data_IF_363249720125
#
_entry.id   IF_363249720125
#
_cell.length_a   1.000
_cell.length_b   1.000
_cell.length_c   1.000
_cell.angle_alpha   90.00
_cell.angle_beta   90.00
_cell.angle_gamma   90.00
#
_symmetry.space_group_name_H-M   'P 1'
#
loop_
_entity.id
_entity.type
_entity.pdbx_description
1 polymer ?
#
# COMPACT_ATOMS: atom_id res chain seq x y z
N UNK A 1 4.43 -26.99 -26.07
CA UNK A 1 4.69 -26.28 -26.39
C UNK A 1 6.78 -25.44 -26.09
N UNK A 2 7.48 -25.36 -27.24
CA UNK A 2 8.75 -24.87 -26.51
C UNK A 2 8.70 -23.55 -25.63
N UNK A 3 8.99 -23.71 -24.51
CA UNK A 3 9.32 -22.71 -23.83
C UNK A 3 10.29 -20.79 -24.75
N UNK A 4 9.65 -19.95 -24.24
CA UNK A 4 10.23 -19.18 -24.76
C UNK A 4 11.16 -18.23 -23.96
N UNK A 5 12.44 -18.36 -25.18
CA UNK A 5 13.54 -18.12 -23.94
C UNK A 5 14.03 -16.38 -24.65
N UNK A 6 14.88 -15.74 -23.97
CA UNK A 6 15.48 -14.48 -23.91
C UNK A 6 15.92 -14.24 -25.01
N UNK A 7 16.54 -15.44 -25.76
CA UNK A 7 17.62 -15.46 -27.20
C UNK A 7 16.74 -15.36 -28.02
N UNK A 8 15.43 -15.74 -28.07
CA UNK A 8 14.60 -15.64 -29.13
C UNK A 8 14.00 -14.36 -29.33
N UNK A 9 13.88 -13.56 -28.04
CA UNK A 9 13.69 -12.08 -28.26
C UNK A 9 14.67 -11.24 -29.22
N UNK A 10 15.63 -11.56 -28.51
CA UNK A 10 16.81 -11.08 -28.73
C UNK A 10 17.40 -11.24 -30.52
N UNK A 11 16.87 -12.35 -30.87
CA UNK A 11 17.58 -12.96 -32.11
C UNK A 11 16.31 -12.24 -33.20
N UNK A 12 14.85 -12.03 -33.00
CA UNK A 12 13.92 -11.30 -33.36
C UNK A 12 14.46 -9.64 -33.52
N UNK A 13 14.85 -9.03 -32.41
CA UNK A 13 15.26 -7.41 -32.65
C UNK A 13 16.52 -7.45 -33.41
N UNK A 14 17.66 -7.62 -33.18
CA UNK A 14 18.63 -8.23 -34.32
C UNK A 14 18.13 -8.30 -35.66
N UNK A 15 17.18 -9.14 -35.85
CA UNK A 15 16.64 -9.34 -37.21
C UNK A 15 16.04 -7.91 -37.81
N UNK A 16 15.34 -7.29 -37.01
CA UNK A 16 14.81 -6.28 -37.26
C UNK A 16 14.99 -5.15 -37.59
N UNK A 17 16.24 -4.76 -36.46
CA UNK A 17 17.35 -3.89 -36.54
C UNK A 17 17.75 -3.99 -37.99
N UNK A 18 17.82 -4.81 -38.34
CA UNK A 18 19.48 -5.16 -39.59
C UNK A 18 17.71 -4.86 -41.14
N UNK A 19 16.67 -5.17 -40.95
CA UNK A 19 16.05 -5.32 -41.80
C UNK A 19 15.54 -3.75 -42.11
N UNK A 20 15.79 -3.15 -40.87
CA UNK A 20 15.39 -1.53 -40.65
C UNK A 20 16.56 -0.69 -41.56
N UNK A 21 17.42 -0.97 -41.32
CA UNK A 21 19.14 -0.45 -41.87
C UNK A 21 19.08 -0.55 -43.28
N UNK A 22 18.87 -1.75 -43.51
CA UNK A 22 18.21 -2.39 -44.96
C UNK A 22 17.65 -1.63 -46.07
N UNK A 23 16.64 -1.47 -45.26
CA UNK A 23 15.55 -1.01 -45.99
C UNK A 23 15.64 0.75 -46.25
N UNK A 24 16.14 1.02 -45.44
CA UNK A 24 16.95 2.84 -45.30
C UNK A 24 18.16 2.92 -46.06
N UNK A 25 18.64 2.14 -46.19
CA UNK A 25 19.75 2.16 -47.35
C UNK A 25 19.69 1.88 -49.04
N UNK A 26 17.90 1.19 -48.92
CA UNK A 26 17.64 1.24 -49.96
C UNK A 26 17.10 2.39 -50.24
N UNK A 27 16.03 2.40 -49.38
CA UNK A 27 15.03 3.79 -49.91
C UNK A 27 16.42 5.29 -50.28
N UNK A 28 17.16 5.31 -49.29
CA UNK A 28 18.29 6.43 -49.72
C UNK A 28 19.09 5.92 -51.52
N UNK A 29 18.96 5.10 -51.83
CA UNK A 29 19.72 4.66 -53.07
C UNK A 29 18.22 4.89 -54.37
N UNK A 30 17.15 4.27 -53.89
CA UNK A 30 15.77 4.62 -54.89
C UNK A 30 14.81 4.64 -54.06
N UNK A 31 14.36 6.01 -54.21
CA UNK A 31 12.87 6.59 -53.72
C UNK A 31 11.97 5.84 -53.90
N UNK A 32 11.70 5.19 -54.86
CA UNK A 32 9.95 4.80 -54.89
C UNK A 32 10.09 2.96 -54.28
N UNK A 33 11.33 2.28 -53.65
CA UNK A 33 11.25 0.89 -52.71
C UNK A 33 10.40 0.61 -51.79
N UNK A 34 10.03 -0.25 -51.93
CA UNK A 34 8.87 -0.55 -51.52
C UNK A 34 9.15 -2.04 -50.61
N UNK A 35 9.29 -1.73 -49.30
CA UNK A 35 9.25 -2.67 -48.05
C UNK A 35 8.32 -4.23 -48.61
N UNK A 36 9.34 -4.65 -48.64
CA UNK A 36 8.74 -6.70 -48.75
C UNK A 36 7.51 -6.83 -48.13
N UNK A 37 6.04 -7.63 -48.39
CA UNK A 37 5.22 -8.12 -47.74
C UNK A 37 5.32 -8.92 -46.85
N UNK A 38 6.43 -9.49 -46.98
CA UNK A 38 7.15 -10.35 -46.08
C UNK A 38 7.26 -9.98 -44.25
N UNK A 39 8.22 -8.71 -44.82
CA UNK A 39 8.55 -8.32 -43.39
C UNK A 39 7.74 -7.78 -42.65
N UNK A 40 6.40 -7.18 -43.23
CA UNK A 40 5.26 -6.77 -42.79
C UNK A 40 4.54 -7.61 -41.86
N UNK A 41 4.92 -9.01 -42.24
CA UNK A 41 4.38 -10.20 -41.16
C UNK A 41 4.82 -10.55 -40.63
N UNK A 42 6.55 -10.38 -40.12
CA UNK A 42 7.53 -11.37 -39.48
C UNK A 42 7.68 -10.31 -38.19
N UNK A 43 7.25 -9.31 -37.72
CA UNK A 43 7.82 -8.17 -37.28
C UNK A 43 7.35 -8.88 -35.72
N UNK A 44 8.58 -8.00 -34.68
CA UNK A 44 8.21 -8.43 -33.38
C UNK A 44 6.72 -7.84 -32.48
N UNK A 45 5.94 -7.10 -33.13
CA UNK A 45 4.36 -6.74 -32.90
C UNK A 45 3.41 -7.69 -33.24
N UNK A 46 3.79 -8.40 -34.49
CA UNK A 46 3.01 -10.29 -35.45
C UNK A 46 3.21 -10.80 -34.49
N UNK A 47 4.56 -11.07 -33.92
CA UNK A 47 4.80 -12.61 -33.15
C UNK A 47 3.82 -12.23 -31.68
N UNK A 48 2.50 -13.25 -31.78
CA UNK A 48 2.02 -12.54 -30.32
C UNK A 48 2.15 -13.45 -29.19
N UNK A 49 3.71 -14.70 -29.38
CA UNK A 49 4.12 -15.14 -28.10
C UNK A 49 5.12 -14.29 -27.43
N UNK A 50 6.32 -13.46 -28.42
CA UNK A 50 7.02 -12.25 -27.94
C UNK A 50 6.41 -11.24 -27.28
N UNK A 51 5.18 -10.57 -28.00
CA UNK A 51 4.10 -9.73 -27.67
C UNK A 51 4.04 -10.04 -26.50
N UNK A 52 2.91 -11.15 -25.66
CA UNK A 52 2.73 -11.50 -25.04
C UNK A 52 3.44 -11.35 -23.49
N UNK A 53 4.82 -11.91 -23.82
CA UNK A 53 6.19 -11.63 -22.78
C UNK A 53 6.55 -10.49 -22.83
N UNK A 54 6.99 -9.59 -23.43
CA UNK A 54 6.94 -8.33 -23.79
C UNK A 54 6.08 -7.64 -22.49
N UNK A 55 4.65 -7.83 -23.14
CA UNK A 55 3.35 -7.08 -21.88
C UNK A 55 3.90 -7.20 -20.58
N UNK A 56 3.99 -8.82 -20.41
CA UNK A 56 4.44 -9.12 -19.06
C UNK A 56 2.95 -8.76 -18.24
N UNK A 57 2.34 -9.25 -19.02
CA UNK A 57 0.50 -9.15 -18.43
C UNK A 57 0.32 -10.27 -17.55
N UNK A 58 0.61 -10.29 -16.39
CA UNK A 58 0.41 -11.16 -15.03
C UNK A 58 -0.98 -11.64 -15.28
N UNK A 59 -1.11 -12.90 -15.25
CA UNK A 59 -2.15 -13.61 -15.20
C UNK A 59 -2.67 -13.17 -13.94
N UNK A 60 -4.24 -12.20 -14.24
CA UNK A 60 -4.42 -11.99 -13.30
C UNK A 60 -4.81 -13.44 -12.18
N UNK A 61 -4.58 -12.95 -10.74
CA UNK A 61 -4.78 -14.06 -10.26
C UNK A 61 -6.43 -15.02 -10.68
N UNK A 62 -6.29 -16.36 -10.45
CA UNK A 62 -7.32 -16.79 -10.73
C UNK A 62 -8.74 -16.38 -9.31
N UNK A 63 -9.56 -16.30 -10.29
CA UNK A 63 -11.14 -15.52 -9.71
C UNK A 63 -11.57 -17.45 -8.99
N UNK A 64 -12.15 -17.09 -8.02
CA UNK A 64 -13.16 -16.43 -7.24
C UNK A 64 -11.47 -16.09 -6.02
N UNK A 65 -11.90 -14.60 -6.08
CA UNK A 65 -11.47 -13.62 -4.88
C UNK A 65 -12.19 -14.26 -3.91
N UNK A 66 -12.54 -15.26 -3.35
CA UNK A 66 -13.06 -16.14 -2.20
C UNK A 66 -12.07 -15.89 -1.32
N UNK A 67 -12.86 -15.36 -0.27
CA UNK A 67 -11.75 -14.90 0.65
C UNK A 67 -11.16 -13.47 1.06
N UNK A 68 -11.89 -12.49 0.36
CA UNK A 68 -11.35 -11.07 0.36
C UNK A 68 -12.70 -10.31 0.49
N UNK A 69 -13.61 -10.77 1.83
CA UNK A 69 -14.86 -10.30 1.46
C UNK A 69 -14.79 -8.87 2.59
N UNK A 70 -13.46 -8.25 2.62
CA UNK A 70 -12.62 -6.83 2.98
C UNK A 70 -12.89 -5.73 1.83
N UNK A 71 -12.62 -6.27 0.35
CA UNK A 71 -13.09 -5.47 -0.14
C UNK A 71 -14.47 -5.12 -1.12
N UNK A 72 -14.97 -5.59 -0.69
CA UNK A 72 -16.99 -5.92 -1.02
C UNK A 72 -17.86 -5.29 0.48
N UNK A 73 -16.95 -5.44 1.62
CA UNK A 73 -17.94 -5.08 2.94
C UNK A 73 -17.68 -3.94 3.18
N UNK A 74 -18.76 -3.34 3.58
CA UNK A 74 -19.07 -1.98 4.45
C UNK A 74 -18.05 -2.04 5.77
N UNK A 75 -17.18 -1.07 5.78
CA UNK A 75 -16.34 -0.66 6.96
C UNK A 75 -17.16 -1.34 8.11
N UNK A 76 -17.08 -2.32 9.42
CA UNK A 76 -17.70 -2.17 10.30
C UNK A 76 -17.83 -1.09 10.98
N UNK A 77 -19.57 -0.77 10.91
CA UNK A 77 -19.81 0.66 11.60
C UNK A 77 -18.93 1.40 12.92
N UNK A 78 -18.56 2.24 12.53
CA UNK A 78 -17.96 3.06 13.64
C UNK A 78 -18.72 3.22 14.50
N UNK A 79 -18.35 3.45 15.77
CA UNK A 79 -19.12 3.76 17.06
C UNK A 79 -19.17 5.34 16.89
N UNK A 80 -20.89 5.42 17.38
CA UNK A 80 -21.49 7.07 16.80
C UNK A 80 -20.54 7.56 17.37
N UNK A 81 -19.85 7.44 18.62
CA UNK A 81 -19.11 8.37 19.20
C UNK A 81 -17.74 9.01 19.19
N UNK A 82 -17.56 7.45 18.33
CA UNK A 82 -16.45 8.02 17.33
C UNK A 82 -16.08 9.01 16.46
N UNK A 83 -17.61 9.34 15.50
CA UNK A 83 -17.98 9.62 14.65
C UNK A 83 -17.86 11.36 15.05
N UNK A 84 -18.21 12.00 16.23
CA UNK A 84 -17.99 13.32 17.00
C UNK A 84 -16.47 13.58 16.89
N UNK A 85 -15.35 12.75 16.94
CA UNK A 85 -14.35 12.90 17.65
C UNK A 85 -13.79 13.83 16.05
N UNK A 86 -12.81 14.78 16.49
CA UNK A 86 -11.51 15.23 15.21
C UNK A 86 -10.93 14.13 14.06
N UNK A 87 -11.16 14.10 13.02
CA UNK A 87 -9.88 13.27 12.38
C UNK A 87 -9.29 12.72 12.39
N UNK A 88 -8.01 13.50 13.38
CA UNK A 88 -7.22 13.18 13.86
C UNK A 88 -7.14 12.01 14.68
N UNK A 89 -7.40 12.01 15.66
CA UNK A 89 -8.07 11.57 16.96
C UNK A 89 -8.91 9.74 16.30
N UNK A 90 -9.55 9.94 15.05
CA UNK A 90 -10.03 8.76 14.72
C UNK A 90 -9.15 8.07 14.27
N UNK A 91 -8.37 8.63 13.09
CA UNK A 91 -7.22 8.27 12.54
C UNK A 91 -6.25 7.49 13.73
N UNK A 92 -5.50 7.95 14.75
CA UNK A 92 -5.07 7.99 15.82
C UNK A 92 -5.84 6.19 16.18
N UNK A 93 -6.59 6.43 16.60
CA UNK A 93 -7.41 5.42 17.89
C UNK A 93 -7.38 3.91 16.21
N UNK A 94 -7.87 4.11 15.11
CA UNK A 94 -7.84 3.30 14.21
C UNK A 94 -6.59 2.88 14.18
N UNK A 95 -5.03 3.98 13.85
CA UNK A 95 -3.90 3.54 14.22
C UNK A 95 -3.56 2.32 15.39
N UNK A 96 -3.92 2.78 16.75
CA UNK A 96 -3.71 1.84 17.57
C UNK A 96 -4.49 0.91 17.65
N UNK A 97 -5.24 0.42 16.80
CA UNK A 97 -6.08 -0.84 16.72
C UNK A 97 -5.76 -1.73 16.05
N UNK A 98 -4.86 -1.22 15.02
CA UNK A 98 -4.16 -1.97 14.02
C UNK A 98 -2.81 -1.85 14.64
N UNK A 99 -2.07 -1.41 15.73
CA UNK A 99 -0.67 -1.63 15.94
C UNK A 99 0.00 -0.76 15.54
N UNK A 100 -0.10 0.05 14.53
CA UNK A 100 0.38 1.41 13.69
C UNK A 100 0.44 2.67 13.86
N UNK A 101 0.55 2.79 15.28
CA UNK A 101 0.11 3.94 15.79
C UNK A 101 1.72 4.53 16.23
N UNK A 102 2.13 6.01 15.86
CA UNK A 102 3.39 6.45 16.55
C UNK A 102 3.32 7.09 17.46
N UNK A 103 2.26 6.80 18.37
CA UNK A 103 2.20 6.61 19.65
C UNK A 103 2.96 5.37 20.48
N UNK A 104 2.37 4.38 19.92
CA UNK A 104 2.66 3.19 20.36
C UNK A 104 4.56 3.20 20.21
N UNK A 105 4.47 3.20 18.81
CA UNK A 105 6.09 3.74 18.09
C UNK A 105 7.27 3.86 18.86
N UNK A 106 6.51 5.40 18.68
CA UNK A 106 7.35 6.06 19.83
C UNK A 106 7.36 5.66 21.34
N UNK A 107 6.61 5.01 21.53
CA UNK A 107 6.32 4.27 22.93
C UNK A 107 7.21 3.26 23.46
N UNK A 108 7.11 1.95 22.43
CA UNK A 108 7.88 1.04 21.78
C UNK A 108 9.86 1.49 22.02
N UNK A 109 10.03 2.63 21.47
CA UNK A 109 11.01 2.89 21.24
C UNK A 109 12.20 3.16 22.35
N UNK A 110 10.74 4.27 23.47
CA UNK A 110 11.21 4.50 24.59
C UNK A 110 11.78 3.73 25.59
N UNK A 111 11.28 2.49 25.31
CA UNK A 111 11.17 1.21 25.88
C UNK A 111 12.49 0.44 26.03
N UNK A 112 12.70 0.43 24.72
CA UNK A 112 13.82 0.04 24.25
C UNK A 112 15.15 0.36 24.51
N UNK A 113 15.19 1.46 24.01
CA UNK A 113 16.05 2.61 24.97
C UNK A 113 16.49 2.99 26.28
N UNK A 114 15.64 2.20 27.42
CA UNK A 114 15.84 2.29 28.65
C UNK A 114 17.09 0.88 28.89
N UNK A 115 17.65 1.42 29.80
CA UNK A 115 19.01 0.34 30.57
C UNK A 115 18.24 -0.67 31.69
N UNK A 116 16.43 -0.71 31.52
CA UNK A 116 16.03 -1.88 32.79
C UNK A 116 15.21 -2.52 31.86
N UNK A 117 15.57 -4.14 31.95
CA UNK A 117 14.74 -4.51 31.05
C UNK A 117 13.31 -4.69 31.37
N UNK A 118 12.62 -4.54 32.69
CA UNK A 118 11.44 -4.60 32.85
C UNK A 118 10.48 -2.93 32.92
N UNK A 119 9.48 -2.88 33.01
CA UNK A 119 8.99 -1.26 33.03
C UNK A 119 8.58 -1.15 34.69
N UNK A 120 9.66 0.04 35.35
CA UNK A 120 9.67 0.42 36.14
C UNK A 120 7.99 0.75 36.60
N UNK A 121 6.88 1.15 36.26
CA UNK A 121 5.66 1.16 36.81
C UNK A 121 5.19 0.17 37.47
N UNK A 122 5.12 -0.96 36.35
CA UNK A 122 4.11 -2.56 36.20
C UNK A 122 4.96 -3.71 36.61
N UNK A 123 6.46 -3.14 36.32
CA UNK A 123 7.37 -4.74 36.27
C UNK A 123 7.14 -6.02 35.00
N UNK A 124 6.49 -5.74 34.12
CA UNK A 124 5.75 -6.18 33.18
C UNK A 124 6.98 -6.64 32.00
N UNK A 125 6.71 -7.85 31.02
CA UNK A 125 7.65 -7.12 29.64
C UNK A 125 7.30 -6.10 29.08
N UNK A 126 8.42 -5.75 28.18
CA UNK A 126 8.36 -4.25 27.87
C UNK A 126 7.68 -4.10 26.26
N UNK A 127 6.06 -3.69 25.68
CA UNK A 127 7.06 -3.04 24.68
C UNK A 127 5.34 -3.31 23.98
N UNK A 128 4.84 -4.34 24.41
CA UNK A 128 3.62 -4.14 23.74
C UNK A 128 2.18 -3.27 23.75
N UNK A 129 1.48 -3.62 22.92
CA UNK A 129 0.09 -2.73 23.04
C UNK A 129 -0.51 -2.32 24.40
N UNK A 130 -0.35 -3.69 24.92
CA UNK A 130 -1.43 -4.12 26.18
C UNK A 130 -0.22 -3.24 27.44
N UNK A 131 1.04 -3.73 26.99
CA UNK A 131 1.97 -2.84 28.21
C UNK A 131 1.34 -1.51 27.99
N UNK A 132 1.32 -0.61 26.74
CA UNK A 132 1.24 0.33 26.58
C UNK A 132 0.21 1.12 27.14
N UNK A 133 -1.18 0.34 26.53
CA UNK A 133 -2.50 0.72 27.47
C UNK A 133 -2.70 0.79 29.14
N UNK A 134 -1.91 -0.04 29.47
CA UNK A 134 -1.58 -0.40 30.93
C UNK A 134 -0.37 1.31 31.61
N UNK A 135 0.35 1.30 31.22
CA UNK A 135 1.68 2.34 31.88
C UNK A 135 1.84 3.16 30.67
N UNK A 136 0.74 3.85 29.70
CA UNK A 136 1.61 4.97 28.95
C UNK A 136 0.58 5.82 29.69
N UNK A 137 -1.00 5.80 29.49
CA UNK A 137 -1.89 6.79 30.14
C UNK A 137 -1.69 7.12 31.34
N UNK A 138 -2.63 7.92 31.82
CA UNK A 138 -2.66 8.63 33.02
C UNK A 138 -3.76 7.83 33.67
N UNK A 139 -4.69 7.42 33.38
CA UNK A 139 -5.66 6.19 33.57
C UNK A 139 -5.50 4.66 32.90
N UNK A 140 -5.50 3.77 33.40
CA UNK A 140 -5.43 2.91 32.98
C UNK A 140 -6.52 2.54 31.86
N UNK A 141 -5.90 1.87 30.85
CA UNK A 141 -7.18 1.70 29.81
C UNK A 141 -6.91 0.17 29.30
N UNK A 142 -8.33 -0.62 29.56
CA UNK A 142 -8.47 -2.37 29.23
C UNK A 142 -9.00 -2.09 27.42
N UNK A 143 -7.77 -2.81 27.45
CA UNK A 143 -8.08 -2.89 25.48
C UNK A 143 -9.44 -3.19 25.06
N UNK A 144 -10.25 -3.67 26.37
CA UNK A 144 -11.66 -3.27 25.46
C UNK A 144 -12.27 -2.20 25.63
N UNK A 145 -11.74 -1.26 25.98
CA UNK A 145 -12.64 0.33 25.77
C UNK A 145 -12.34 0.93 25.02
N UNK A 146 -10.79 0.55 23.90
CA UNK A 146 -10.22 0.86 22.92
C UNK A 146 -11.08 0.48 21.53
N UNK A 147 -12.14 -0.17 21.66
CA UNK A 147 -13.02 -0.65 20.58
C UNK A 147 -14.75 -0.04 21.28
N UNK A 148 -15.32 -0.56 22.29
CA UNK A 148 -16.33 -0.05 23.00
C UNK A 148 -16.49 1.83 23.81
N UNK A 149 -15.84 1.95 23.79
CA UNK A 149 -15.25 3.53 24.44
C UNK A 149 -14.27 4.58 23.54
N UNK A 150 -14.60 4.61 22.65
CA UNK A 150 -13.54 5.79 21.25
C UNK A 150 -13.04 7.23 22.22
N UNK A 151 -14.01 7.55 22.86
CA UNK A 151 -13.85 8.62 23.34
C UNK A 151 -13.47 8.99 24.86
N UNK A 152 -13.86 8.20 25.51
CA UNK A 152 -12.72 8.05 26.85
C UNK A 152 -11.58 6.90 26.29
N UNK A 153 -11.33 6.58 25.61
CA UNK A 153 -9.98 6.19 25.05
C UNK A 153 -9.35 7.54 24.77
N UNK A 154 -9.48 7.94 23.82
CA UNK A 154 -9.15 9.62 23.12
C UNK A 154 -8.94 9.92 24.69
N UNK A 155 -9.74 10.29 25.56
CA UNK A 155 -9.31 11.34 26.56
C UNK A 155 -8.17 10.68 27.29
N UNK A 156 -8.06 9.31 28.09
CA UNK A 156 -7.23 8.55 28.34
C UNK A 156 -5.55 8.81 28.05
N UNK A 157 -5.81 8.71 26.73
CA UNK A 157 -4.75 8.86 25.68
C UNK A 157 -3.88 10.46 25.39
N UNK A 158 -4.87 11.60 25.55
CA UNK A 158 -4.94 12.84 25.71
C UNK A 158 -4.69 13.41 24.60
N UNK A 159 -5.80 12.67 23.38
CA UNK A 159 -6.07 12.91 22.22
C UNK A 159 -7.15 14.25 22.02
N UNK A 160 -7.46 14.84 21.35
CA UNK A 160 -8.14 15.62 20.89
C UNK A 160 -9.97 15.50 20.98
N UNK A 161 -10.72 15.82 22.24
CA UNK A 161 -11.94 15.25 21.88
C UNK A 161 -12.97 16.38 22.07
N UNK A 162 -12.95 17.59 21.61
CA UNK A 162 -13.78 18.66 21.24
C UNK A 162 -13.57 18.17 19.74
N UNK A 163 -15.30 18.47 19.45
CA UNK A 163 -15.13 18.71 17.90
C UNK A 163 -14.63 19.71 17.22
N UNK A 164 -14.02 19.59 16.32
CA UNK A 164 -13.34 21.06 14.91
C UNK A 164 -14.78 22.39 15.21
N UNK A 165 -14.37 22.99 15.84
CA UNK A 165 -15.22 24.27 16.03
C UNK A 165 -15.08 25.01 14.66
N UNK A 166 -15.70 25.39 13.50
CA UNK A 166 -15.34 26.35 12.38
C UNK A 166 -15.73 27.46 12.54
N UNK A 167 -16.57 27.79 13.73
CA UNK A 167 -17.24 29.11 13.88
C UNK A 167 -16.39 30.29 14.73
N UNK A 168 -15.71 30.69 14.66
CA UNK A 168 -14.66 32.09 15.12
C UNK A 168 -14.29 33.14 13.95
N UNK A 169 -15.17 34.09 13.37
CA UNK A 169 -14.59 35.16 12.94
C UNK A 169 -16.01 35.75 12.59
N UNK A 170 -17.03 36.29 13.36
CA UNK A 170 -17.93 36.89 13.21
C UNK A 170 -17.82 37.94 14.36
N UNK A 171 -16.85 39.05 14.67
CA UNK A 171 -17.11 40.56 15.00
C UNK A 171 -18.20 41.32 14.53
N UNK A 172 -19.02 42.39 15.42
CA UNK A 172 -20.25 42.86 15.13
C UNK A 172 -19.55 44.15 14.46
#
# INVERSE_FOLDING_TARGET
MRKLRLSDLIGKLQEEEVFTSNDWNQLRIFPNYKVSSNHRISNILTDQRLLKAVRNTSAPPDVPLVGCDLLMGQPPPLNEEESTLPRNTRVELARLRAERSLLLEKYKAKVENRPVESCIKCNDDVGDLKHFLKCYPVKLLPMSKLWKDPVAAATALGLAVTPFDPGGDADP
#
